data_IF_261800109299
#
_entry.id   IF_261800109299
#
_cell.length_a   1.000
_cell.length_b   1.000
_cell.length_c   1.000
_cell.angle_alpha   90.00
_cell.angle_beta   90.00
_cell.angle_gamma   90.00
#
_symmetry.space_group_name_H-M   'P 1'
#
loop_
_entity.id
_entity.type
_entity.pdbx_description
1 polymer ?
#
# COMPACT_ATOMS: atom_id res chain seq x y z
N UNK A 1 -13.20 4.65 2.00
CA UNK A 1 -11.89 4.05 3.04
C UNK A 1 -10.69 4.34 2.09
N UNK A 2 -10.41 4.05 1.05
CA UNK A 2 -9.39 4.37 0.55
C UNK A 2 -8.14 5.24 0.47
N UNK A 3 -8.77 6.42 0.62
CA UNK A 3 -8.37 7.85 0.91
C UNK A 3 -7.62 8.53 2.46
N UNK A 4 -8.31 7.35 3.24
CA UNK A 4 -8.16 7.03 4.58
C UNK A 4 -6.79 6.47 4.65
N UNK A 5 -6.82 5.59 4.36
CA UNK A 5 -5.80 4.83 4.55
C UNK A 5 -4.62 4.89 3.59
N UNK A 6 -4.76 5.56 2.29
CA UNK A 6 -3.38 5.92 1.51
C UNK A 6 -3.07 7.50 2.24
N UNK A 7 -3.80 8.30 3.39
CA UNK A 7 -3.38 9.12 3.78
C UNK A 7 -2.44 8.27 5.38
N UNK A 8 -3.03 7.62 6.13
CA UNK A 8 -2.49 7.12 6.89
C UNK A 8 -0.94 6.56 6.94
N UNK A 9 -0.88 5.84 5.51
CA UNK A 9 0.22 5.39 5.02
C UNK A 9 0.90 6.55 5.06
N UNK A 10 0.73 7.56 4.06
CA UNK A 10 1.69 8.48 4.15
C UNK A 10 2.23 9.07 5.46
N UNK A 11 1.53 9.06 6.81
CA UNK A 11 1.44 9.98 7.90
C UNK A 11 2.21 8.96 8.61
N UNK A 12 2.08 7.04 8.55
CA UNK A 12 3.16 6.35 8.81
C UNK A 12 4.49 6.57 8.38
N UNK A 13 5.06 7.49 7.10
CA UNK A 13 6.43 7.55 6.76
C UNK A 13 7.23 7.79 7.16
N UNK A 14 6.32 9.49 8.55
CA UNK A 14 6.96 10.44 8.53
C UNK A 14 8.69 9.99 9.82
N UNK A 15 9.27 11.13 9.47
CA UNK A 15 9.47 11.62 8.76
C UNK A 15 10.16 11.81 7.59
N UNK A 16 9.58 10.55 7.04
CA UNK A 16 10.49 9.98 5.34
C UNK A 16 9.17 10.35 4.40
N UNK A 17 9.36 10.80 3.31
CA UNK A 17 8.23 11.32 2.08
C UNK A 17 8.51 10.41 1.30
N UNK A 18 7.11 9.86 0.67
CA UNK A 18 7.09 9.27 -0.77
C UNK A 18 7.57 10.09 -1.93
N UNK A 19 8.57 9.76 -2.39
CA UNK A 19 9.22 10.61 -3.37
C UNK A 19 9.02 10.67 -4.67
N UNK A 20 7.84 9.75 -5.24
CA UNK A 20 7.15 8.65 -6.00
C UNK A 20 5.76 9.46 -6.61
N UNK A 21 5.31 8.92 -7.47
CA UNK A 21 3.54 9.13 -7.75
C UNK A 21 2.58 8.57 -6.63
N UNK A 22 2.10 9.53 -6.38
CA UNK A 22 1.00 9.36 -5.41
C UNK A 22 -0.53 9.52 -5.90
N UNK A 23 -1.35 8.93 -5.95
CA UNK A 23 -2.98 9.18 -6.62
C UNK A 23 -3.48 8.12 -5.23
N UNK A 24 -3.98 8.66 -4.45
CA UNK A 24 -4.92 8.29 -3.33
C UNK A 24 -6.17 7.39 -3.90
N UNK A 25 -6.53 8.35 -5.08
CA UNK A 25 -7.90 7.67 -6.17
C UNK A 25 -7.82 7.80 -7.50
N UNK A 26 -7.48 6.88 -8.39
CA UNK A 26 -7.04 7.10 -9.22
C UNK A 26 -8.58 7.33 -10.18
N UNK A 27 -8.78 7.92 -11.00
CA UNK A 27 -10.45 8.17 -11.63
C UNK A 27 -9.86 6.98 -13.13
N UNK A 28 -11.16 6.87 -13.60
CA UNK A 28 -11.30 5.68 -14.28
C UNK A 28 -10.79 6.10 -15.55
N UNK A 29 -10.50 7.30 -16.12
CA UNK A 29 -10.13 7.05 -17.03
C UNK A 29 -8.40 7.40 -16.83
N UNK A 30 -7.62 6.77 -15.90
CA UNK A 30 -6.35 7.05 -15.65
C UNK A 30 -6.03 5.73 -15.34
N UNK A 31 -6.76 4.40 -14.98
CA UNK A 31 -6.42 3.08 -14.81
C UNK A 31 -5.08 3.04 -15.35
N UNK A 32 -4.66 3.25 -16.44
CA UNK A 32 -3.89 2.63 -17.66
C UNK A 32 -2.45 3.16 -16.70
N UNK A 33 -2.40 4.35 -15.85
CA UNK A 33 -1.16 4.99 -14.98
C UNK A 33 -1.12 4.12 -14.11
N UNK A 34 -1.38 2.75 -13.65
CA UNK A 34 -0.76 1.42 -13.02
C UNK A 34 0.09 1.08 -14.01
N UNK A 35 0.14 0.91 -14.76
CA UNK A 35 1.40 0.38 -15.83
C UNK A 35 2.87 1.08 -15.66
N UNK A 36 2.82 2.37 -14.92
CA UNK A 36 4.19 3.41 -14.86
C UNK A 36 5.25 2.41 -13.94
N UNK A 37 6.55 2.40 -14.76
CA UNK A 37 7.59 2.09 -14.71
C UNK A 37 8.88 2.12 -13.44
N UNK A 38 7.68 3.30 -13.05
CA UNK A 38 8.24 3.97 -11.78
C UNK A 38 7.24 3.53 -10.38
N UNK A 39 8.16 3.51 -9.50
CA UNK A 39 7.03 2.96 -7.98
C UNK A 39 5.86 3.98 -8.21
N UNK A 40 4.79 3.48 -7.45
CA UNK A 40 3.77 4.00 -7.55
C UNK A 40 3.10 3.85 -6.07
N UNK A 41 2.22 4.79 -5.71
CA UNK A 41 1.33 4.80 -4.35
C UNK A 41 -0.10 5.27 -5.12
N UNK A 42 -0.98 4.24 -5.75
CA UNK A 42 -2.76 4.37 -6.24
C UNK A 42 -3.23 3.80 -5.52
N UNK A 43 -4.51 4.29 -5.17
CA UNK A 43 -5.64 3.72 -4.75
C UNK A 43 -6.95 3.85 -5.59
N UNK A 44 -7.15 2.54 -5.71
CA UNK A 44 -8.09 2.32 -7.32
C UNK A 44 -9.54 1.74 -5.95
N UNK A 45 -10.33 1.89 -6.88
CA UNK A 45 -11.95 1.43 -6.44
C UNK A 45 -11.82 -0.23 -7.23
N UNK A 46 -12.65 -1.21 -6.00
CA UNK A 46 -12.39 -2.23 -6.19
C UNK A 46 -13.28 -2.72 -7.39
N UNK A 47 -14.16 -2.46 -8.17
CA UNK A 47 -14.39 -2.29 -9.54
C UNK A 47 -14.05 -1.41 -10.93
N UNK A 48 -12.82 -0.93 -10.57
CA UNK A 48 -11.89 -0.41 -11.35
C UNK A 48 -11.51 -1.75 -12.13
N UNK A 49 -11.60 -2.30 -13.64
CA UNK A 49 -10.56 -3.45 -14.27
C UNK A 49 -9.39 -2.92 -14.11
N UNK A 50 -9.06 -3.87 -13.15
CA UNK A 50 -7.07 -3.91 -13.45
C UNK A 50 -6.66 -4.43 -14.63
N UNK A 51 -5.44 -3.66 -15.02
CA UNK A 51 -4.94 -3.85 -16.72
C UNK A 51 -4.33 -5.22 -16.62
N UNK A 52 -3.96 -5.72 -17.42
CA UNK A 52 -3.59 -7.51 -17.52
C UNK A 52 -2.36 -7.68 -16.66
N UNK A 53 -1.41 -6.65 -16.48
CA UNK A 53 -0.03 -6.74 -16.31
C UNK A 53 0.44 -6.62 -14.58
N UNK A 54 -0.90 -6.18 -14.05
CA UNK A 54 -1.10 -5.92 -12.37
C UNK A 54 0.03 -7.02 -11.55
N UNK A 55 0.07 -8.18 -12.26
CA UNK A 55 0.83 -9.27 -11.49
C UNK A 55 2.63 -8.99 -11.16
N UNK A 56 2.56 -7.29 -11.24
CA UNK A 56 4.16 -7.49 -10.96
C UNK A 56 3.79 -6.48 -9.49
N UNK A 57 2.88 -6.30 -9.36
CA UNK A 57 2.80 -4.67 -8.66
C UNK A 57 2.27 -5.61 -6.46
N UNK A 58 2.21 -5.12 -6.12
CA UNK A 58 1.92 -4.78 -4.65
C UNK A 58 0.20 -4.55 -4.39
N UNK A 59 -0.52 -5.85 -4.46
CA UNK A 59 -2.18 -4.93 -4.65
C UNK A 59 -2.52 -5.53 -3.29
N UNK A 60 -3.64 -4.56 -2.16
CA UNK A 60 -3.70 -4.34 -1.09
C UNK A 60 -5.43 -4.54 -1.29
N UNK A 61 -6.01 -5.21 -0.89
CA UNK A 61 -7.40 -5.42 -1.00
C UNK A 61 -7.83 -5.18 0.39
N UNK A 62 -8.46 -3.57 0.56
CA UNK A 62 -8.95 -3.03 1.84
C UNK A 62 -10.37 -3.32 2.50
N UNK A 63 -11.60 -4.42 1.43
CA UNK A 63 -12.60 -4.74 1.64
C UNK A 63 -12.05 -6.21 1.91
N UNK A 64 -11.50 -6.94 1.92
CA UNK A 64 -11.64 -8.04 1.94
C UNK A 64 -10.12 -8.39 3.21
N UNK A 65 -8.82 -7.35 3.27
CA UNK A 65 -7.88 -7.83 3.69
C UNK A 65 -6.70 -8.63 3.49
N UNK A 66 -6.69 -8.52 2.45
CA UNK A 66 -6.00 -9.06 1.83
C UNK A 66 -4.62 -8.64 0.77
N UNK A 67 -3.48 -9.14 0.82
CA UNK A 67 -2.24 -8.38 0.20
C UNK A 67 -2.17 -9.42 -1.01
N UNK A 68 -1.90 -9.30 -2.41
CA UNK A 68 -0.83 -10.16 -3.18
C UNK A 68 0.31 -9.24 -3.66
N UNK A 69 1.03 -10.14 -3.00
CA UNK A 69 2.15 -9.91 -3.76
C UNK A 69 2.68 -9.93 -5.39
N UNK A 70 2.99 -9.25 -6.24
CA UNK A 70 3.52 -8.92 -7.56
C UNK A 70 4.36 -10.43 -7.49
N UNK A 71 4.50 -11.05 -8.85
CA UNK A 71 5.70 -11.76 -9.42
C UNK A 71 6.78 -11.40 -9.06
N UNK A 72 7.03 -10.16 -9.43
CA UNK A 72 8.32 -9.53 -9.76
C UNK A 72 9.00 -8.62 -8.33
N UNK A 73 8.09 -9.31 -7.34
CA UNK A 73 8.68 -9.05 -5.67
C UNK A 73 8.76 -10.31 -5.02
N UNK A 74 10.43 -10.44 -4.62
CA UNK A 74 10.62 -11.42 -3.82
C UNK A 74 10.81 -11.14 -1.97
N UNK A 75 10.10 -11.89 -1.38
CA UNK A 75 9.88 -11.64 -0.18
C UNK A 75 10.75 -11.15 0.94
N UNK A 76 11.98 -11.87 0.23
CA UNK A 76 13.41 -11.72 0.64
C UNK A 76 13.58 -10.20 0.97
N UNK A 77 13.47 -9.19 -0.06
CA UNK A 77 13.95 -8.13 -0.15
C UNK A 77 12.64 -7.24 1.28
N UNK A 78 12.09 -7.70 1.44
CA UNK A 78 11.03 -6.95 2.04
C UNK A 78 11.13 -7.46 3.46
N UNK A 79 12.54 -8.13 3.88
CA UNK A 79 12.63 -8.38 5.16
C UNK A 79 13.59 -7.22 6.09
N UNK A 80 12.70 -6.11 6.89
CA UNK A 80 13.57 -5.53 7.76
C UNK A 80 14.15 -5.91 8.80
N UNK A 81 15.32 -5.69 9.55
CA UNK A 81 15.77 -6.62 10.71
C UNK A 81 14.87 -6.90 11.41
N UNK A 82 15.45 -7.60 12.15
CA UNK A 82 14.40 -8.08 13.53
C UNK A 82 14.29 -7.14 14.69
N UNK A 83 15.23 -6.25 15.04
CA UNK A 83 16.06 -5.21 15.66
C UNK A 83 14.96 -4.39 15.53
N UNK A 84 14.40 -3.94 14.76
CA UNK A 84 13.64 -3.07 14.15
C UNK A 84 12.45 -3.24 13.84
N UNK A 85 12.24 -4.64 13.77
CA UNK A 85 10.99 -5.00 12.94
C UNK A 85 9.78 -5.06 14.16
N UNK A 86 10.80 -6.18 15.40
CA UNK A 86 9.91 -6.30 17.03
C UNK A 86 9.09 -4.78 16.95
N UNK A 87 10.25 -3.72 17.72
CA UNK A 87 9.30 -2.01 18.05
C UNK A 87 8.51 -1.89 17.07
N UNK A 88 8.82 -1.55 15.71
CA UNK A 88 7.65 -1.48 15.25
C UNK A 88 6.28 -1.96 14.92
N UNK A 89 6.51 -3.50 15.27
CA UNK A 89 5.19 -4.20 15.01
C UNK A 89 4.22 -3.97 16.37
N UNK A 90 5.36 -3.87 17.27
CA UNK A 90 5.01 -3.31 18.71
C UNK A 90 3.70 -2.39 18.60
N UNK A 91 4.57 -1.40 18.34
CA UNK A 91 3.92 0.41 18.17
C UNK A 91 2.57 -0.20 17.30
N UNK A 92 2.75 -0.36 15.92
CA UNK A 92 1.60 -0.42 15.04
C UNK A 92 0.30 -1.69 15.83
N UNK A 93 0.51 -2.21 16.23
CA UNK A 93 -0.52 -3.09 17.12
C UNK A 93 -1.12 -2.27 18.19
N UNK A 94 -0.39 -1.43 18.73
CA UNK A 94 -1.20 -0.54 19.59
C UNK A 94 -1.53 0.61 19.00
N UNK A 95 -1.28 1.41 17.85
CA UNK A 95 -2.09 2.15 17.35
C UNK A 95 -3.86 1.54 16.25
N UNK A 96 -3.35 0.15 16.71
CA UNK A 96 -4.20 -0.49 16.11
C UNK A 96 -5.48 -1.41 16.87
N UNK A 97 -4.56 -1.35 17.82
CA UNK A 97 -5.97 -1.23 19.14
C UNK A 97 -7.06 -0.47 19.26
N UNK A 98 -8.33 -0.57 18.85
CA UNK A 98 -9.35 0.16 19.39
C UNK A 98 -9.12 0.94 20.49
N UNK A 99 -9.01 2.10 20.94
CA UNK A 99 -9.06 3.07 21.61
C UNK A 99 -10.32 3.34 22.25
N UNK A 100 -11.48 2.74 21.27
CA UNK A 100 -12.98 3.42 21.76
C UNK A 100 -13.24 1.65 21.82
N UNK A 101 -13.74 1.14 23.04
CA UNK A 101 -14.72 0.09 22.82
C UNK A 101 -15.36 0.76 24.09
#
# INVERSE_FOLDING_TARGET
RLTRVAEILRLLLYPLQWAHVYIPVVPYTLVGAVEAPMPFLMGLHSRAALPPNVDTDITVNLDDSTMELGSAVEKSQLQLPETVLRPLRRRLRRLASPFWA
#
